data_IF_438570376323
#
_entry.id   IF_438570376323
#
_cell.length_a   1.000
_cell.length_b   1.000
_cell.length_c   1.000
_cell.angle_alpha   90.00
_cell.angle_beta   90.00
_cell.angle_gamma   90.00
#
_symmetry.space_group_name_H-M   'P 1'
#
loop_
_entity.id
_entity.type
_entity.pdbx_description
1 polymer ?
#
# COMPACT_ATOMS: atom_id res chain seq x y z
N UNK A 1 -11.83 -11.81 -10.59
CA UNK A 1 -11.86 -10.72 -10.51
C UNK A 1 -10.82 -9.82 -9.63
N UNK A 2 -9.74 -8.99 -9.98
CA UNK A 2 -8.99 -8.82 -9.29
C UNK A 2 -8.88 -7.65 -8.94
N UNK A 3 -9.62 -7.38 -8.01
CA UNK A 3 -10.25 -6.30 -7.46
C UNK A 3 -8.93 -5.16 -7.03
N UNK A 4 -9.68 -4.17 -7.96
CA UNK A 4 -8.68 -3.00 -7.54
C UNK A 4 -9.10 -2.58 -5.98
N UNK A 5 -7.98 -2.15 -5.10
CA UNK A 5 -7.83 -1.13 -4.14
C UNK A 5 -7.46 0.48 -4.35
N UNK A 6 -8.16 1.19 -3.57
CA UNK A 6 -8.26 2.23 -3.85
C UNK A 6 -7.03 3.06 -2.66
N UNK A 7 -6.36 3.85 -2.73
CA UNK A 7 -5.77 4.25 -1.83
C UNK A 7 -6.09 5.26 -1.00
N UNK A 8 -6.23 5.47 0.33
CA UNK A 8 -6.77 6.25 1.07
C UNK A 8 -5.97 7.17 1.33
N UNK A 9 -4.55 7.27 0.91
CA UNK A 9 -3.88 8.36 0.86
C UNK A 9 -3.90 9.53 -0.11
N UNK A 10 -4.09 8.96 -1.57
CA UNK A 10 -4.20 9.91 -2.78
C UNK A 10 -5.27 9.83 -3.65
N UNK A 11 -6.19 8.44 -3.34
CA UNK A 11 -7.27 8.51 -3.82
C UNK A 11 -7.36 7.18 -4.99
N UNK A 12 -6.07 7.20 -5.62
CA UNK A 12 -5.85 6.08 -6.52
C UNK A 12 -6.07 4.54 -6.40
N UNK A 13 -7.10 4.13 -7.63
CA UNK A 13 -7.60 2.90 -8.14
C UNK A 13 -6.11 2.11 -8.45
N UNK A 14 -5.33 1.21 -7.55
CA UNK A 14 -4.10 0.14 -7.99
C UNK A 14 -4.95 -0.95 -8.00
N UNK A 15 -3.57 -2.10 -8.95
CA UNK A 15 -4.12 -2.96 -8.42
C UNK A 15 -3.07 -3.89 -7.26
N UNK A 16 -2.17 -3.36 -7.42
CA UNK A 16 -0.56 -3.32 -6.69
C UNK A 16 -0.64 -2.58 -5.62
N UNK A 17 -1.45 -2.55 -4.41
CA UNK A 17 -1.18 -1.61 -3.50
C UNK A 17 0.45 -1.77 -2.70
N UNK A 18 0.83 -2.45 -2.62
CA UNK A 18 2.83 -2.41 -2.14
C UNK A 18 3.23 -1.65 -2.83
N UNK A 19 3.00 -1.82 -4.16
CA UNK A 19 3.70 -1.79 -5.24
C UNK A 19 3.55 -0.02 -5.22
N UNK A 20 2.94 0.53 -5.45
CA UNK A 20 2.20 1.57 -4.90
C UNK A 20 2.57 2.76 -4.12
N UNK A 21 2.35 2.02 -2.98
CA UNK A 21 3.10 2.58 -1.46
C UNK A 21 4.20 2.89 -1.83
N UNK A 22 5.05 1.83 -2.60
CA UNK A 22 6.61 1.90 -2.72
C UNK A 22 7.06 3.51 -3.52
N UNK A 23 6.26 3.17 -5.30
CA UNK A 23 6.09 4.38 -5.97
C UNK A 23 6.06 5.96 -5.78
N UNK A 24 4.56 5.63 -5.15
CA UNK A 24 4.53 7.09 -4.69
C UNK A 24 4.22 7.31 -3.32
N UNK A 25 4.34 6.85 -2.15
CA UNK A 25 4.35 6.88 -1.16
C UNK A 25 5.91 6.48 -0.49
N UNK A 26 6.65 6.58 -0.72
CA UNK A 26 7.96 5.97 -0.12
C UNK A 26 8.56 6.53 1.23
N UNK A 27 7.52 7.49 1.36
CA UNK A 27 8.26 7.91 3.16
C UNK A 27 6.91 6.84 3.94
N UNK A 28 6.53 6.38 3.47
CA UNK A 28 5.65 5.23 4.67
C UNK A 28 6.38 3.95 4.28
N UNK A 29 7.42 3.48 3.22
CA UNK A 29 8.05 2.23 3.16
C UNK A 29 9.21 3.13 3.36
N UNK A 30 9.92 3.69 3.97
CA UNK A 30 11.26 4.15 4.27
C UNK A 30 11.01 3.93 5.89
N UNK A 31 12.21 3.00 6.14
CA UNK A 31 12.74 3.10 7.74
C UNK A 31 12.38 1.66 9.00
N UNK A 32 11.77 0.84 7.80
CA UNK A 32 11.75 -0.78 8.96
C UNK A 32 11.74 -1.72 7.92
N UNK A 33 12.15 -3.16 8.49
CA UNK A 33 12.74 -3.98 7.93
C UNK A 33 11.13 -4.43 7.66
N UNK A 34 10.58 -4.55 6.27
CA UNK A 34 8.80 -4.71 6.28
C UNK A 34 8.67 -6.33 5.63
N UNK A 35 8.43 -7.07 7.16
CA UNK A 35 7.98 -8.35 6.99
C UNK A 35 6.21 -8.32 6.76
N UNK A 36 6.29 -9.78 6.44
CA UNK A 36 4.82 -9.98 5.41
C UNK A 36 3.70 -9.23 6.43
N UNK A 37 4.04 -9.04 8.03
CA UNK A 37 2.50 -8.73 9.29
C UNK A 37 2.50 -7.36 8.58
N UNK A 38 3.61 -6.52 8.26
CA UNK A 38 3.64 -4.92 8.75
C UNK A 38 3.42 -4.69 7.19
N UNK A 39 3.13 -5.82 5.65
CA UNK A 39 2.92 -5.15 4.96
C UNK A 39 1.42 -5.51 4.43
N UNK A 40 0.50 -6.33 5.59
CA UNK A 40 -0.78 -6.39 5.70
C UNK A 40 -1.29 -5.52 6.35
N UNK A 41 -1.05 -5.16 7.24
CA UNK A 41 -1.27 -4.21 8.06
C UNK A 41 -1.39 -3.15 7.29
N UNK A 42 -0.43 -2.54 6.14
CA UNK A 42 -0.30 -1.56 5.37
C UNK A 42 -1.30 -1.13 4.66
N UNK A 43 -1.79 -2.58 3.98
CA UNK A 43 -2.29 -2.20 3.10
C UNK A 43 -3.83 -2.29 3.53
N UNK A 44 -4.40 -2.92 4.54
CA UNK A 44 -5.30 -3.05 5.02
C UNK A 44 -5.52 -1.21 5.69
N UNK A 45 -4.35 -0.61 6.14
CA UNK A 45 -4.75 0.72 6.76
C UNK A 45 -4.31 1.23 5.75
N UNK A 46 -4.05 1.87 4.32
CA UNK A 46 -3.95 2.52 3.31
C UNK A 46 -4.79 2.28 2.47
N UNK A 47 -5.36 1.21 2.08
CA UNK A 47 -6.04 0.60 1.27
C UNK A 47 -7.29 0.23 1.65
N UNK A 48 -8.65 0.68 0.67
CA UNK A 48 -9.33 -0.16 0.84
C UNK A 48 -10.41 -0.86 -0.66
#
# INVERSE_FOLDING_TARGET
>A
MFGKAKCKLCGDEVRFALRHLTEKHPEIMQGENMNRDKMKKLVEKYFS
#
